data_IF_471578781209
#
_entry.id   IF_471578781209
#
_cell.length_a   1.000
_cell.length_b   1.000
_cell.length_c   1.000
_cell.angle_alpha   90.00
_cell.angle_beta   90.00
_cell.angle_gamma   90.00
#
_symmetry.space_group_name_H-M   'P 1'
#
loop_
_entity.id
_entity.type
_entity.pdbx_description
1 polymer ?
#
# COMPACT_ATOMS: atom_id res chain seq x y z
N UNK A 1 11.86 -5.37 7.33
CA UNK A 1 11.77 -4.57 5.89
C UNK A 1 10.24 -4.63 5.54
N UNK A 2 9.49 -5.55 5.93
CA UNK A 2 8.04 -5.29 5.96
C UNK A 2 7.56 -4.01 6.86
N UNK A 3 7.72 -3.29 7.74
CA UNK A 3 7.29 -2.29 8.38
C UNK A 3 8.03 -1.08 8.14
N UNK A 4 8.81 -0.97 7.05
CA UNK A 4 9.63 0.26 6.36
C UNK A 4 8.83 0.74 5.40
N UNK A 5 8.13 -0.18 4.71
CA UNK A 5 7.17 -0.27 3.53
C UNK A 5 6.02 0.13 3.95
N UNK A 6 5.74 -0.31 4.68
CA UNK A 6 3.71 0.05 5.91
C UNK A 6 4.50 1.57 6.37
N UNK A 7 5.11 2.18 6.67
CA UNK A 7 5.40 3.48 7.04
C UNK A 7 6.02 4.49 5.65
N UNK A 8 6.44 4.04 4.99
CA UNK A 8 6.34 4.45 3.20
C UNK A 8 5.38 4.87 2.73
N UNK A 9 4.45 3.41 2.52
CA UNK A 9 3.56 4.05 2.11
C UNK A 9 2.33 4.91 3.15
N UNK A 10 2.10 4.71 4.16
CA UNK A 10 2.00 5.86 4.99
C UNK A 10 2.03 7.04 4.82
N UNK A 11 3.18 7.60 4.33
CA UNK A 11 3.87 8.71 4.27
C UNK A 11 3.32 8.98 2.95
N UNK A 12 3.16 8.50 1.66
CA UNK A 12 2.86 8.45 0.01
C UNK A 12 1.26 9.01 0.45
N UNK A 13 0.14 7.97 1.11
CA UNK A 13 -0.97 8.53 1.96
C UNK A 13 -0.96 10.00 2.45
N UNK A 14 0.11 9.84 3.69
CA UNK A 14 -0.46 11.76 4.02
C UNK A 14 -0.57 12.85 3.54
N UNK A 15 0.86 12.35 2.41
CA UNK A 15 1.49 13.69 1.85
C UNK A 15 0.25 13.69 0.36
N UNK A 16 -0.47 12.70 0.26
CA UNK A 16 -1.54 13.05 -1.13
C UNK A 16 -2.45 13.19 -0.84
N UNK A 17 -3.27 12.89 0.89
CA UNK A 17 -4.73 12.43 1.03
C UNK A 17 -4.80 14.03 2.41
N UNK A 18 -4.00 14.38 2.95
CA UNK A 18 -3.92 14.57 4.30
C UNK A 18 -3.51 16.16 3.84
N UNK A 19 -2.16 16.15 3.40
CA UNK A 19 -1.50 17.46 3.20
C UNK A 19 -1.89 18.45 2.72
N UNK A 20 -2.72 18.00 1.61
CA UNK A 20 -3.38 18.84 0.06
C UNK A 20 -4.63 19.83 0.82
N UNK A 21 -5.10 19.29 2.28
CA UNK A 21 -5.94 19.91 3.02
C UNK A 21 -5.83 21.12 3.46
N UNK A 22 -4.70 21.64 4.12
CA UNK A 22 -3.60 22.39 5.10
C UNK A 22 -4.48 22.29 6.42
N UNK A 23 -5.28 21.21 7.08
CA UNK A 23 -5.50 21.19 8.10
C UNK A 23 -4.57 21.99 9.13
N UNK A 24 -5.16 22.66 10.36
CA UNK A 24 -4.97 23.42 11.18
C UNK A 24 -4.85 22.13 12.35
N UNK A 25 -4.34 22.26 13.61
CA UNK A 25 -4.29 21.06 14.29
C UNK A 25 -5.71 20.95 14.72
N UNK A 26 -6.45 21.58 15.52
CA UNK A 26 -7.36 21.78 15.72
C UNK A 26 -8.30 20.55 14.65
N UNK A 27 -8.06 20.72 13.49
CA UNK A 27 -8.86 19.92 12.74
C UNK A 27 -8.19 18.57 12.04
N UNK A 28 -6.90 18.67 12.35
CA UNK A 28 -6.37 17.08 12.97
C UNK A 28 -7.09 16.37 13.43
N UNK A 29 -7.04 16.90 14.47
CA UNK A 29 -7.87 15.87 15.49
C UNK A 29 -9.04 15.31 15.87
N UNK A 30 -9.71 16.01 14.12
CA UNK A 30 -10.97 15.76 13.73
C UNK A 30 -11.02 14.79 12.44
N UNK A 31 -9.94 14.61 12.01
CA UNK A 31 -9.63 14.24 10.84
C UNK A 31 -9.97 12.65 10.96
N UNK A 32 -10.11 11.64 10.08
CA UNK A 32 -10.71 10.59 10.25
C UNK A 32 -9.16 9.96 9.31
N UNK A 33 -8.72 10.82 8.54
CA UNK A 33 -7.38 10.61 7.75
C UNK A 33 -6.39 10.43 8.75
N UNK A 34 -6.49 11.53 9.57
CA UNK A 34 -5.14 11.93 10.64
C UNK A 34 -5.09 10.50 11.65
N UNK A 35 -6.64 10.72 12.23
CA UNK A 35 -6.35 9.40 13.40
C UNK A 35 -8.30 8.98 13.53
N UNK A 36 -8.25 7.34 13.04
CA UNK A 36 -9.43 7.21 13.69
C UNK A 36 -9.45 6.45 15.36
N UNK A 37 -10.41 6.82 15.61
CA UNK A 37 -10.39 6.71 16.92
C UNK A 37 -11.64 5.08 17.63
N UNK A 38 -10.57 4.59 18.40
CA UNK A 38 -11.50 3.13 18.19
C UNK A 38 -11.81 2.82 19.51
N UNK A 39 -12.46 1.68 19.92
CA UNK A 39 -12.54 1.27 21.37
C UNK A 39 -11.83 -0.04 21.68
N UNK A 40 -11.19 -0.53 22.40
CA UNK A 40 -10.22 -1.31 22.70
C UNK A 40 -10.99 -2.79 23.26
N UNK A 41 -10.73 -3.73 22.89
CA UNK A 41 -11.00 -5.06 24.06
C UNK A 41 -11.11 -5.12 25.61
N UNK A 42 -10.02 -4.06 25.73
CA UNK A 42 -10.60 -3.89 27.38
C UNK A 42 -11.27 -2.60 27.31
N UNK A 43 -12.06 -2.31 26.25
CA UNK A 43 -12.96 -1.11 26.63
C UNK A 43 -12.42 0.17 27.01
N UNK A 44 -11.11 0.20 26.14
CA UNK A 44 -10.60 1.38 26.74
C UNK A 44 -10.77 2.89 24.94
N UNK A 45 -10.92 3.39 25.45
CA UNK A 45 -11.52 4.65 24.24
C UNK A 45 -10.08 5.41 23.90
N UNK A 46 -9.61 5.08 22.50
CA UNK A 46 -8.39 5.58 22.04
C UNK A 46 -8.96 6.71 20.82
N UNK A 47 -8.08 7.99 20.86
CA UNK A 47 -8.81 9.42 20.10
C UNK A 47 -7.21 9.48 19.72
N UNK A 48 -7.15 10.76 18.91
CA UNK A 48 -6.39 11.59 18.77
C UNK A 48 -5.19 11.73 19.45
N UNK A 49 -5.72 12.25 20.52
CA UNK A 49 -5.03 12.64 21.53
C UNK A 49 -4.45 11.92 22.36
N UNK A 50 -4.75 10.68 22.64
CA UNK A 50 -4.40 9.66 23.48
C UNK A 50 -3.10 9.43 23.59
N UNK A 51 -2.05 9.05 24.52
CA UNK A 51 -0.74 8.98 24.17
C UNK A 51 -0.80 7.11 24.47
N UNK A 52 0.87 6.85 23.91
CA UNK A 52 1.45 5.78 23.53
C UNK A 52 1.31 4.89 25.11
N UNK A 53 0.46 3.98 25.67
CA UNK A 53 0.50 2.99 26.58
C UNK A 53 0.85 1.87 26.03
N UNK A 54 1.87 0.97 26.92
CA UNK A 54 1.86 -0.58 26.81
C UNK A 54 1.85 -0.92 28.14
N UNK A 55 1.50 -2.81 27.69
CA UNK A 55 0.88 -3.45 28.65
C UNK A 55 2.27 -4.29 29.06
N UNK A 56 2.62 -4.06 30.48
CA UNK A 56 3.64 -5.42 30.58
C UNK A 56 3.15 -7.05 30.57
N UNK A 57 4.00 -7.58 29.90
CA UNK A 57 3.41 -9.37 29.80
C UNK A 57 3.60 -9.49 30.84
N UNK A 58 4.21 -9.48 32.17
CA UNK A 58 4.34 -9.81 33.04
C UNK A 58 3.49 -9.80 34.51
N UNK A 59 3.23 -8.45 34.21
CA UNK A 59 2.16 -7.66 35.32
C UNK A 59 0.68 -7.19 34.69
N UNK A 60 0.57 -7.79 33.75
CA UNK A 60 -0.85 -7.20 32.80
C UNK A 60 -0.78 -5.25 33.13
N UNK A 61 -0.09 -4.72 33.49
CA UNK A 61 -0.48 -3.44 33.78
C UNK A 61 -0.18 -2.41 33.10
N UNK A 62 -0.84 -1.77 32.74
CA UNK A 62 -0.70 -0.51 31.29
C UNK A 62 0.37 0.71 31.98
N UNK A 63 1.04 0.84 31.06
CA UNK A 63 2.05 2.12 31.94
C UNK A 63 2.07 3.20 30.40
N UNK A 64 3.00 3.96 30.71
CA UNK A 64 3.01 5.09 29.38
C UNK A 64 4.46 4.48 28.77
N UNK A 65 4.74 4.21 27.55
CA UNK A 65 5.79 3.46 27.28
C UNK A 65 6.84 4.56 27.56
N UNK A 66 7.04 5.26 27.40
CA UNK A 66 8.32 6.11 27.50
C UNK A 66 9.07 5.55 29.36
N UNK A 67 8.12 5.08 29.97
CA UNK A 67 8.37 4.77 31.63
C UNK A 67 9.09 2.76 31.26
N UNK A 68 8.96 2.65 30.48
CA UNK A 68 9.24 1.52 30.41
C UNK A 68 11.25 1.01 30.40
N UNK A 69 11.80 0.44 31.40
CA UNK A 69 12.78 0.37 31.67
C UNK A 69 13.58 -0.23 30.08
N UNK A 70 13.60 -0.64 29.42
CA UNK A 70 13.98 -1.02 28.38
C UNK A 70 13.88 -0.50 27.30
N UNK A 71 12.79 0.08 26.82
CA UNK A 71 12.15 0.51 25.34
C UNK A 71 11.73 1.83 25.65
N UNK A 72 11.67 2.30 26.28
CA UNK A 72 10.87 3.40 26.80
C UNK A 72 12.29 5.06 25.99
N UNK A 73 13.44 4.56 25.98
CA UNK A 73 14.35 5.38 25.32
C UNK A 73 14.00 6.08 24.06
N UNK A 74 12.95 4.88 23.33
CA UNK A 74 13.01 5.03 22.26
C UNK A 74 11.93 6.01 22.09
N UNK A 75 11.28 6.40 22.91
CA UNK A 75 9.61 7.34 23.01
C UNK A 75 10.02 8.55 23.79
N UNK A 76 11.10 8.75 24.01
CA UNK A 76 11.51 9.97 25.42
C UNK A 76 11.36 11.00 24.18
N UNK A 77 12.06 11.36 22.99
CA UNK A 77 11.73 12.34 21.99
C UNK A 77 10.90 12.48 20.79
N UNK A 78 9.94 11.85 21.13
CA UNK A 78 9.00 11.41 20.21
C UNK A 78 7.82 12.15 20.53
N UNK A 79 6.84 12.77 19.84
CA UNK A 79 5.43 13.33 20.33
C UNK A 79 4.78 12.54 21.21
N UNK A 80 3.70 12.83 21.64
CA UNK A 80 3.17 12.09 22.62
C UNK A 80 1.51 11.75 22.59
N UNK A 81 1.81 12.17 21.43
CA UNK A 81 -0.19 12.23 20.72
C UNK A 81 -0.24 11.53 19.82
N UNK A 82 -1.19 10.52 19.33
CA UNK A 82 -1.24 10.02 18.24
C UNK A 82 -1.07 10.82 16.71
N UNK A 83 -2.18 11.52 17.12
CA UNK A 83 -2.00 12.18 15.83
C UNK A 83 -1.04 13.60 15.15
N UNK A 84 0.18 13.26 16.20
CA UNK A 84 1.67 14.31 15.75
C UNK A 84 2.69 13.63 15.49
N UNK A 85 2.34 11.96 15.61
CA UNK A 85 3.07 11.10 14.68
C UNK A 85 2.43 10.64 13.29
N UNK A 86 1.91 11.08 12.60
CA UNK A 86 0.79 10.86 11.87
C UNK A 86 1.64 11.76 10.31
N UNK A 87 2.60 12.26 10.32
CA UNK A 87 3.49 13.01 9.69
C UNK A 87 4.81 12.69 10.00
N UNK A 88 5.43 11.81 9.31
CA UNK A 88 7.13 11.21 9.21
C UNK A 88 8.35 12.12 9.34
N UNK A 89 7.73 12.88 8.47
CA UNK A 89 8.74 14.06 8.22
C UNK A 89 9.23 14.93 9.46
N UNK A 90 7.96 15.00 10.63
CA UNK A 90 8.09 15.74 12.09
C UNK A 90 9.06 15.11 12.71
N UNK A 91 9.43 13.87 12.41
CA UNK A 91 9.98 12.82 13.40
C UNK A 91 11.62 12.48 13.03
N UNK A 92 11.94 13.66 11.73
CA UNK A 92 13.82 14.00 11.96
C UNK A 92 14.26 12.60 10.68
N UNK A 93 13.33 11.84 10.03
CA UNK A 93 13.78 10.87 8.98
C UNK A 93 13.00 11.19 7.71
N UNK A 94 13.49 10.59 6.44
CA UNK A 94 12.95 10.77 5.09
C UNK A 94 13.28 9.67 4.74
N UNK A 95 12.36 9.41 3.26
CA UNK A 95 12.86 7.81 2.20
C UNK A 95 13.51 8.24 1.15
N UNK A 96 13.84 7.40 0.29
CA UNK A 96 14.71 7.96 -1.10
C UNK A 96 13.25 6.78 -1.41
N UNK A 97 12.57 7.44 -1.84
CA UNK A 97 11.21 6.35 -3.15
C UNK A 97 11.82 6.80 -4.54
N UNK A 98 11.55 5.44 -5.08
CA UNK A 98 12.27 4.96 -6.16
C UNK A 98 11.13 4.20 -7.57
N UNK A 99 11.42 4.66 -8.56
CA UNK A 99 9.98 3.82 -9.64
C UNK A 99 8.33 4.44 -9.10
N UNK A 100 7.72 3.25 -9.17
CA UNK A 100 6.56 3.33 -8.99
C UNK A 100 6.18 4.38 -7.49
N UNK A 101 6.82 4.06 -6.56
CA UNK A 101 6.49 4.55 -5.65
C UNK A 101 6.56 5.73 -5.54
N UNK A 102 7.73 5.94 -6.19
CA UNK A 102 8.25 7.70 -6.35
C UNK A 102 7.08 8.66 -7.35
N UNK A 103 6.65 8.01 -8.27
CA UNK A 103 5.76 8.22 -9.19
C UNK A 103 4.27 8.29 -8.37
N UNK A 104 3.84 7.48 -7.37
CA UNK A 104 2.45 7.47 -6.52
C UNK A 104 2.99 8.69 -5.52
N UNK A 105 4.55 8.74 -5.19
CA UNK A 105 4.40 10.07 -4.35
C UNK A 105 3.87 11.39 -4.99
N UNK A 106 4.63 11.44 -6.24
CA UNK A 106 5.02 13.08 -7.04
C UNK A 106 3.65 13.14 -7.59
N UNK A 107 2.72 12.23 -7.67
CA UNK A 107 1.59 12.53 -8.28
C UNK A 107 0.51 12.40 -8.06
N UNK A 108 0.21 11.71 -6.58
CA UNK A 108 -1.04 11.47 -6.12
C UNK A 108 -2.33 10.64 -6.94
N UNK A 109 -3.14 11.52 -7.06
CA UNK A 109 -4.55 11.03 -8.09
C UNK A 109 -3.92 10.71 -9.61
N UNK A 110 -3.03 12.01 -9.72
CA UNK A 110 -2.72 11.96 -11.31
C UNK A 110 -1.63 10.92 -11.81
N UNK A 111 -1.12 10.11 -10.23
CA UNK A 111 -0.24 8.85 -10.56
C UNK A 111 -1.04 7.91 -11.16
N UNK A 112 -1.02 8.21 -12.77
CA UNK A 112 -1.82 7.29 -13.49
C UNK A 112 -0.99 5.55 -13.55
N UNK A 113 -1.46 4.87 -13.03
CA UNK A 113 -1.16 3.65 -13.86
C UNK A 113 -0.37 3.83 -15.14
N UNK A 114 0.33 4.21 -15.57
CA UNK A 114 0.80 4.88 -16.55
C UNK A 114 0.13 5.96 -17.34
N UNK A 115 1.00 7.30 -17.46
CA UNK A 115 0.35 8.16 -18.87
C UNK A 115 2.17 9.20 -18.43
N UNK A 116 3.03 8.61 -18.92
CA UNK A 116 3.82 9.67 -19.60
C UNK A 116 4.50 10.63 -18.33
N UNK A 117 6.14 10.70 -18.11
CA UNK A 117 6.73 11.94 -17.36
C UNK A 117 6.81 12.70 -17.82
N UNK A 118 6.25 14.11 -17.70
CA UNK A 118 6.95 15.34 -17.46
C UNK A 118 7.32 15.82 -16.15
N UNK A 119 8.56 15.51 -16.65
CA UNK A 119 9.75 16.30 -15.08
C UNK A 119 9.77 17.88 -15.34
N UNK A 120 9.33 18.43 -13.92
CA UNK A 120 9.28 19.33 -13.44
C UNK A 120 9.42 19.32 -11.88
N UNK A 121 10.13 18.97 -11.23
CA UNK A 121 9.81 18.86 -9.51
C UNK A 121 11.04 20.38 -9.12
N UNK A 122 10.23 21.25 -8.86
CA UNK A 122 11.13 22.18 -8.51
C UNK A 122 11.62 21.99 -6.64
N UNK A 123 12.41 22.05 -6.69
CA UNK A 123 12.77 22.02 -4.82
C UNK A 123 12.27 23.91 -4.13
N UNK A 124 11.78 23.03 -3.06
CA UNK A 124 11.71 23.92 -2.13
C UNK A 124 12.21 23.66 -0.59
N UNK A 125 12.41 24.66 0.09
CA UNK A 125 13.96 24.74 0.97
C UNK A 125 13.12 24.11 2.29
N UNK A 126 14.33 23.39 3.18
CA UNK A 126 14.58 23.21 4.56
C UNK A 126 13.04 22.73 5.44
N UNK A 127 12.77 21.52 4.42
CA UNK A 127 12.07 20.61 5.62
C UNK A 127 12.71 18.81 5.38
N UNK A 128 13.04 18.36 6.35
CA UNK A 128 13.25 17.37 6.03
C UNK A 128 12.36 16.51 4.72
N UNK A 129 12.63 16.67 3.93
CA UNK A 129 11.36 15.71 2.36
C UNK A 129 11.80 14.70 1.75
N UNK A 130 11.54 13.64 0.85
CA UNK A 130 11.41 12.69 0.27
C UNK A 130 12.27 12.65 -0.52
N UNK A 131 13.33 12.10 -1.40
CA UNK A 131 14.21 11.85 -2.43
C UNK A 131 12.98 10.72 -3.34
N UNK A 132 12.82 11.99 -4.45
CA UNK A 132 11.87 10.79 -5.35
C UNK A 132 12.85 10.63 -6.47
N UNK A 133 12.92 9.36 -7.14
CA UNK A 133 13.57 9.00 -8.50
C UNK A 133 12.82 8.78 -9.50
N UNK A 134 13.08 8.32 -10.49
CA UNK A 134 12.09 7.90 -12.18
C UNK A 134 12.04 6.63 -12.13
N UNK A 135 11.30 6.01 -12.72
CA UNK A 135 11.35 4.30 -13.03
C UNK A 135 12.29 4.68 -13.93
N UNK A 136 13.25 3.67 -13.72
CA UNK A 136 14.47 3.38 -14.97
C UNK A 136 14.31 2.37 -15.12
N UNK A 137 14.10 0.80 -14.62
CA UNK A 137 14.31 -0.61 -14.77
C UNK A 137 13.26 -0.94 -15.42
N UNK A 138 13.77 -1.91 -16.73
CA UNK A 138 13.09 -2.13 -18.09
C UNK A 138 12.19 -2.66 -17.58
N UNK A 139 12.20 -3.81 -16.63
CA UNK A 139 11.38 -4.64 -16.21
C UNK A 139 9.97 -3.95 -15.92
N UNK A 140 10.25 -3.03 -15.09
CA UNK A 140 9.03 -2.10 -14.52
C UNK A 140 8.55 -1.25 -15.52
N UNK A 141 9.45 -0.48 -16.81
CA UNK A 141 8.96 -0.19 -17.64
C UNK A 141 7.85 -1.12 -18.62
N UNK A 142 8.23 -2.41 -18.60
CA UNK A 142 7.71 -3.34 -19.78
C UNK A 142 6.31 -4.04 -18.89
N UNK A 143 6.36 -4.00 -17.59
CA UNK A 143 5.14 -4.25 -16.39
C UNK A 143 4.13 -2.82 -17.23
N UNK A 144 4.40 -1.66 -17.17
CA UNK A 144 3.39 -0.36 -17.22
C UNK A 144 3.49 -0.34 -18.70
N UNK A 145 4.33 -0.80 -19.61
CA UNK A 145 3.64 -0.79 -20.89
C UNK A 145 2.75 -2.17 -21.39
N UNK A 146 2.56 -3.32 -20.11
CA UNK A 146 1.72 -4.27 -20.46
C UNK A 146 0.55 -3.32 -20.01
N UNK A 147 0.27 -3.27 -18.58
CA UNK A 147 -0.82 -2.43 -17.83
C UNK A 147 -1.72 -1.39 -19.02
N UNK A 148 -0.75 -0.73 -19.90
CA UNK A 148 -1.13 0.03 -21.18
C UNK A 148 -2.17 -0.48 -21.98
N UNK A 149 -1.26 -1.52 -22.66
CA UNK A 149 -1.99 -2.33 -23.68
C UNK A 149 -3.11 -2.55 -23.01
N UNK A 150 -3.35 -3.35 -21.45
CA UNK A 150 -4.44 -3.89 -21.12
C UNK A 150 -5.74 -2.33 -20.98
N UNK A 151 -5.00 -1.34 -20.76
CA UNK A 151 -6.47 -0.51 -20.67
C UNK A 151 -7.00 -0.36 -21.96
N UNK A 152 -5.64 -0.30 -22.90
CA UNK A 152 -6.45 0.20 -24.25
C UNK A 152 -7.27 -0.96 -24.97
N UNK A 153 -6.74 -2.02 -24.58
CA UNK A 153 -7.73 -2.97 -25.02
C UNK A 153 -9.41 -3.24 -24.31
N UNK A 154 -9.34 -2.97 -23.18
CA UNK A 154 -10.50 -2.68 -22.52
C UNK A 154 -11.47 -1.83 -23.01
N UNK A 155 -10.65 -0.49 -23.09
CA UNK A 155 -11.21 0.93 -23.65
C UNK A 155 -11.94 0.38 -24.63
N UNK A 156 -11.37 -0.13 -25.51
CA UNK A 156 -11.71 -0.61 -27.07
C UNK A 156 -13.12 -1.93 -26.67
N UNK A 157 -13.52 -2.48 -25.93
CA UNK A 157 -14.05 -3.32 -25.39
C UNK A 157 -15.13 -2.64 -24.28
N UNK A 158 -15.38 -1.29 -24.36
CA UNK A 158 -15.98 -0.38 -23.65
C UNK A 158 -16.16 -1.01 -21.80
N UNK A 159 -14.67 -1.30 -21.47
CA UNK A 159 -15.08 -1.92 -19.99
C UNK A 159 -14.36 -0.67 -19.26
N UNK A 160 -14.70 0.00 -17.90
CA UNK A 160 -14.25 0.66 -17.49
C UNK A 160 -13.05 0.82 -16.68
N UNK A 161 -12.23 1.63 -16.19
CA UNK A 161 -10.77 1.97 -15.73
C UNK A 161 -11.31 0.60 -14.62
N UNK A 162 -12.00 0.73 -13.19
CA UNK A 162 -12.41 -0.08 -12.68
C UNK A 162 -12.17 -1.79 -13.32
N UNK A 163 -12.66 -2.24 -13.81
CA UNK A 163 -13.07 -3.35 -14.53
C UNK A 163 -11.35 -3.95 -15.38
N UNK A 164 -10.97 -2.85 -15.97
CA UNK A 164 -9.47 -3.15 -16.10
C UNK A 164 -8.43 -3.26 -15.51
N UNK A 165 -8.24 -3.08 -13.85
CA UNK A 165 -7.77 -2.85 -13.34
C UNK A 165 -7.76 -4.05 -12.48
N UNK A 166 -9.49 -4.79 -12.79
CA UNK A 166 -9.45 -6.14 -12.35
C UNK A 166 -9.04 -7.67 -13.21
N UNK A 167 -9.31 -6.47 -14.61
CA UNK A 167 -8.33 -7.40 -15.64
C UNK A 167 -6.66 -7.80 -14.97
N UNK A 168 -6.46 -6.44 -14.97
CA UNK A 168 -4.58 -7.09 -15.04
C UNK A 168 -4.60 -7.77 -13.59
N UNK A 169 -5.39 -7.52 -12.50
CA UNK A 169 -4.74 -8.25 -11.58
C UNK A 169 -4.77 -9.80 -11.72
N UNK A 170 -5.93 -9.92 -12.50
CA UNK A 170 -6.43 -11.90 -12.97
C UNK A 170 -5.44 -12.22 -14.10
N UNK A 171 -4.93 -11.36 -15.09
CA UNK A 171 -3.67 -12.00 -15.91
C UNK A 171 -2.34 -12.31 -15.43
N UNK A 172 -2.36 -11.34 -14.60
CA UNK A 172 -0.94 -11.27 -13.90
C UNK A 172 -1.00 -12.47 -12.56
N UNK A 173 -1.98 -12.95 -11.81
CA UNK A 173 -2.06 -14.11 -11.13
C UNK A 173 -2.11 -15.16 -12.24
N UNK A 174 -2.32 -15.38 -13.15
CA UNK A 174 -2.72 -16.40 -14.16
C UNK A 174 -1.08 -16.92 -14.82
N UNK A 175 -0.27 -15.07 -14.70
CA UNK A 175 1.09 -15.36 -15.40
C UNK A 175 2.17 -15.92 -14.29
N UNK A 176 1.68 -15.47 -12.81
CA UNK A 176 1.95 -16.14 -11.61
C UNK A 176 2.39 -17.46 -11.47
N UNK A 177 0.81 -17.97 -11.78
CA UNK A 177 0.70 -19.51 -11.53
C UNK A 177 1.59 -20.62 -12.36
N UNK A 178 1.42 -20.00 -13.48
CA UNK A 178 1.84 -20.91 -14.98
C UNK A 178 2.77 -20.38 -15.33
N UNK A 179 4.18 -19.37 -15.55
CA UNK A 179 4.92 -18.86 -15.75
C UNK A 179 6.13 -18.62 -14.75
N UNK A 180 5.60 -18.12 -13.44
CA UNK A 180 6.63 -18.14 -12.48
C UNK A 180 6.81 -19.46 -11.32
N UNK A 181 8.28 -19.24 -10.67
CA UNK A 181 8.45 -20.14 -10.10
C UNK A 181 7.63 -20.58 -8.68
N UNK A 182 6.84 -21.63 -8.50
CA UNK A 182 6.08 -21.12 -7.02
C UNK A 182 4.24 -22.10 -8.08
N UNK A 183 3.41 -21.82 -6.60
CA UNK A 183 2.09 -21.71 -6.96
C UNK A 183 1.28 -21.27 -5.78
N UNK A 184 0.58 -20.44 -6.36
CA UNK A 184 -0.99 -19.62 -5.65
C UNK A 184 -1.71 -20.83 -4.93
N UNK A 185 -1.53 -20.40 -3.58
CA UNK A 185 -2.00 -21.73 -2.60
C UNK A 185 -3.06 -20.49 -1.48
N UNK A 186 -3.49 -21.50 -1.21
CA UNK A 186 -4.28 -21.00 0.36
C UNK A 186 -3.37 -20.76 1.44
N UNK A 187 -4.13 -20.11 3.06
CA UNK A 187 -3.32 -20.26 3.95
C UNK A 187 -3.42 -21.75 4.39
N UNK A 188 -2.83 -21.90 5.14
CA UNK A 188 -2.40 -23.49 6.09
C UNK A 188 -4.18 -23.44 6.64
N UNK A 189 -4.11 -24.57 7.56
CA UNK A 189 -5.64 -24.60 8.25
C UNK A 189 -4.79 -24.22 9.38
N UNK A 190 -3.71 -24.23 9.59
CA UNK A 190 -2.77 -23.75 10.80
C UNK A 190 -2.50 -22.36 11.25
N UNK A 191 -2.19 -21.59 10.17
CA UNK A 191 -2.70 -20.31 9.71
C UNK A 191 -3.72 -19.37 10.08
N UNK A 192 -4.93 -20.35 9.19
CA UNK A 192 -6.04 -19.68 9.51
C UNK A 192 -7.01 -20.25 11.08
N UNK A 193 -6.59 -21.12 11.88
CA UNK A 193 -6.97 -21.23 13.04
C UNK A 193 -6.36 -20.10 13.62
N UNK A 194 -5.04 -20.09 13.61
CA UNK A 194 -4.43 -19.36 14.65
C UNK A 194 -4.58 -17.34 14.41
N UNK A 195 -5.42 -17.29 13.10
CA UNK A 195 -5.26 -15.74 12.78
C UNK A 195 -6.94 -15.48 12.58
N UNK A 196 -7.71 -16.70 12.86
CA UNK A 196 -8.88 -16.36 13.01
C UNK A 196 -9.51 -15.94 10.99
N UNK A 197 -9.01 -16.85 10.30
CA UNK A 197 -8.89 -15.98 9.40
C UNK A 197 -10.19 -17.32 8.82
N UNK A 198 -10.87 -16.58 8.56
CA UNK A 198 -12.44 -18.01 7.03
C UNK A 198 -12.81 -17.72 6.36
N UNK A 199 -11.80 -16.69 5.40
CA UNK A 199 -11.67 -16.83 3.93
C UNK A 199 -10.47 -17.40 3.49
N UNK A 200 -10.74 -17.51 1.86
CA UNK A 200 -9.65 -17.73 1.20
C UNK A 200 -8.60 -16.69 1.28
N UNK A 201 -7.34 -17.10 1.13
CA UNK A 201 -6.44 -15.99 0.78
C UNK A 201 -6.68 -15.51 -0.87
N UNK A 202 -6.98 -13.65 -0.59
CA UNK A 202 -7.45 -13.30 -1.96
C UNK A 202 -7.13 -13.66 -3.22
N UNK A 203 -5.77 -13.88 -3.50
CA UNK A 203 -5.44 -14.27 -4.48
C UNK A 203 -5.70 -16.02 -4.96
N UNK A 204 -5.02 -16.29 -3.99
CA UNK A 204 -5.96 -17.80 -4.23
C UNK A 204 -7.19 -18.28 -4.87
N UNK A 205 -8.15 -17.20 -4.04
CA UNK A 205 -9.86 -17.19 -4.43
C UNK A 205 -9.84 -17.18 -5.78
N UNK A 206 -9.62 -15.62 -6.28
CA UNK A 206 -9.71 -15.06 -7.67
C UNK A 206 -9.13 -16.21 -8.80
N UNK A 207 -7.85 -16.56 -8.39
CA UNK A 207 -7.05 -17.97 -9.41
C UNK A 207 -8.26 -19.09 -9.45
N UNK A 208 -8.87 -19.64 -8.99
CA UNK A 208 -9.98 -20.71 -8.31
C UNK A 208 -11.39 -20.20 -8.97
N UNK A 209 -11.71 -18.60 -8.72
CA UNK A 209 -12.85 -18.27 -9.90
C UNK A 209 -12.42 -18.27 -11.23
N UNK A 210 -11.15 -18.04 -11.60
CA UNK A 210 -10.71 -17.91 -13.00
C UNK A 210 -10.84 -19.18 -13.98
N UNK A 211 -10.60 -20.30 -12.93
CA UNK A 211 -10.16 -21.66 -13.26
C UNK A 211 -11.29 -22.47 -13.37
N UNK A 212 -12.25 -21.86 -13.04
CA UNK A 212 -13.55 -22.28 -12.40
C UNK A 212 -14.71 -22.03 -13.91
N UNK A 213 -14.33 -21.05 -14.16
CA UNK A 213 -15.03 -20.25 -14.93
C UNK A 213 -16.19 -19.07 -14.19
N UNK A 214 -16.32 -18.84 -13.48
CA UNK A 214 -17.23 -18.49 -12.75
C UNK A 214 -16.78 -16.76 -12.90
N UNK A 215 -15.11 -16.17 -13.00
CA UNK A 215 -14.53 -14.81 -13.37
C UNK A 215 -13.44 -15.10 -14.09
N UNK A 216 -13.82 -15.68 -15.61
CA UNK A 216 -13.03 -15.69 -16.52
C UNK A 216 -12.21 -13.92 -16.42
N UNK A 217 -10.77 -14.25 -17.73
CA UNK A 217 -10.26 -12.92 -18.42
C UNK A 217 -11.32 -12.61 -19.51
N UNK A 218 -11.62 -11.29 -19.27
CA UNK A 218 -12.41 -10.83 -20.04
C UNK A 218 -11.39 -10.05 -21.54
N UNK A 219 -10.27 -9.73 -21.30
CA UNK A 219 -9.31 -9.22 -22.22
C UNK A 219 -9.30 -10.18 -23.74
N UNK A 220 -9.96 -9.47 -24.69
CA UNK A 220 -9.27 -9.82 -25.63
C UNK A 220 -8.28 -9.82 -25.85
N UNK A 221 -7.57 -11.47 -26.44
CA UNK A 221 -6.25 -12.01 -26.62
C UNK A 221 -5.28 -11.50 -25.46
N UNK A 222 -5.55 -11.47 -24.07
CA UNK A 222 -4.80 -11.06 -22.74
C UNK A 222 -3.05 -12.76 -23.03
N UNK A 223 -3.74 -13.36 -23.29
CA UNK A 223 -2.67 -14.34 -23.55
C UNK A 223 -1.47 -14.29 -24.85
N UNK A 224 -1.71 -13.26 -25.51
CA UNK A 224 -0.80 -12.88 -26.59
C UNK A 224 -0.14 -11.21 -25.92
N UNK A 225 -0.46 -10.91 -24.90
CA UNK A 225 -0.36 -9.32 -24.44
C UNK A 225 1.05 -10.47 -22.97
N UNK A 226 0.22 -11.13 -22.50
CA UNK A 226 0.80 -12.11 -22.05
C UNK A 226 2.19 -12.72 -22.01
N UNK A 227 2.43 -13.00 -23.19
CA UNK A 227 3.08 -13.61 -24.25
C UNK A 227 4.40 -12.39 -24.88
N UNK A 228 3.86 -11.51 -24.87
CA UNK A 228 4.78 -10.46 -25.95
C UNK A 228 5.53 -9.51 -24.68
N UNK A 229 4.72 -9.58 -23.37
CA UNK A 229 5.48 -8.73 -22.66
C UNK A 229 6.64 -9.87 -21.36
N UNK A 230 5.73 -10.81 -21.35
CA UNK A 230 6.34 -12.14 -20.20
C UNK A 230 7.25 -12.75 -20.84
N UNK A 231 7.15 -13.09 -21.88
CA UNK A 231 7.45 -14.41 -22.46
C UNK A 231 6.75 -15.84 -22.49
N UNK A 232 5.31 -15.38 -21.69
CA UNK A 232 4.55 -16.39 -20.98
C UNK A 232 3.33 -17.04 -21.85
N UNK A 233 3.34 -17.99 -22.10
CA UNK A 233 2.48 -18.84 -22.71
C UNK A 233 1.40 -19.81 -21.69
N UNK A 234 0.74 -18.44 -21.12
CA UNK A 234 -0.39 -18.75 -20.32
C UNK A 234 -1.97 -19.13 -20.77
N UNK A 235 -2.02 -20.06 -20.36
CA UNK A 235 -3.56 -20.54 -20.63
C UNK A 235 -5.14 -21.00 -20.62
#
# INVERSE_FOLDING_TARGET
MHHNMLDLLHTIFYHCRVEPLGLTDAQKLKDSRVFQGCTTRNNDNLDAMSGFRMRIADSGKSIDAEQDPLVGRFFKDLPKQYWELTDVRSLGYSFELKGLLGDMYSKCDASTQVRRLNDNATTANHTIDNIVRPVVRAENLNHLAFEDQVYLQASRQNLTRAEADDEINKITLVMHEECMPGSIQDFSPVFKTKWQVTEMEPSFAVLQSIKSGENPIKIEGWETLALDYFNCNAT
#
